data_IF_905513898816
#
_entry.id   IF_905513898816
#
_cell.length_a   1.000
_cell.length_b   1.000
_cell.length_c   1.000
_cell.angle_alpha   90.00
_cell.angle_beta   90.00
_cell.angle_gamma   90.00
#
_symmetry.space_group_name_H-M   'P 1'
#
loop_
_entity.id
_entity.type
_entity.pdbx_description
1 polymer ?
#
# COMPACT_ATOMS: atom_id res chain seq x y z
N UNK A 1 8.16 10.77 -16.83
CA UNK A 1 7.47 12.14 -16.90
C UNK A 1 7.84 11.88 -15.25
N UNK A 2 8.07 12.93 -14.22
CA UNK A 2 8.27 12.72 -12.39
C UNK A 2 8.39 14.02 -12.33
N UNK A 3 8.38 14.32 -10.67
CA UNK A 3 8.55 15.65 -9.72
C UNK A 3 9.34 16.18 -10.06
N UNK A 4 9.96 17.29 -10.36
CA UNK A 4 11.20 17.95 -10.36
C UNK A 4 11.67 18.48 -9.21
N UNK A 5 12.85 19.20 -8.96
CA UNK A 5 12.87 19.79 -7.24
C UNK A 5 12.20 20.74 -6.35
N UNK A 6 10.85 20.91 -7.33
CA UNK A 6 10.36 21.99 -6.78
C UNK A 6 9.05 21.22 -6.57
N UNK A 7 8.74 20.60 -7.38
CA UNK A 7 7.98 19.47 -6.58
C UNK A 7 7.64 18.63 -5.86
N UNK A 8 9.29 17.83 -5.24
CA UNK A 8 9.42 16.83 -4.73
C UNK A 8 9.58 17.57 -2.97
N UNK A 9 10.39 19.01 -2.95
CA UNK A 9 10.51 19.86 -2.28
C UNK A 9 8.84 19.93 -1.47
N UNK A 10 7.79 20.44 -2.47
CA UNK A 10 6.26 20.14 -2.27
C UNK A 10 5.71 19.15 -1.91
N UNK A 11 6.43 18.25 -2.07
CA UNK A 11 5.77 16.72 -2.08
C UNK A 11 4.79 16.43 -3.10
N UNK A 12 4.20 17.30 -4.49
CA UNK A 12 3.67 17.38 -5.34
C UNK A 12 3.34 17.79 -6.56
N UNK A 13 3.28 17.63 -7.73
CA UNK A 13 3.23 18.44 -9.03
C UNK A 13 2.02 17.77 -9.70
N UNK A 14 1.44 18.34 -10.82
CA UNK A 14 0.38 17.95 -12.00
C UNK A 14 0.97 18.02 -13.33
N UNK A 15 0.50 17.13 -14.34
CA UNK A 15 0.48 17.33 -15.71
C UNK A 15 -0.47 17.74 -16.53
N UNK A 16 -0.65 18.24 -17.32
CA UNK A 16 -2.15 18.57 -17.81
C UNK A 16 -1.49 18.15 -19.52
N UNK A 17 -1.97 16.41 -20.01
CA UNK A 17 -1.86 16.34 -21.29
C UNK A 17 -2.06 17.34 -22.17
N UNK A 18 -1.53 17.06 -23.57
CA UNK A 18 -1.84 17.48 -24.74
C UNK A 18 -4.04 16.98 -25.11
N UNK A 19 -4.18 18.30 -26.18
CA UNK A 19 -5.51 17.79 -25.97
C UNK A 19 -5.61 16.38 -27.30
N UNK A 20 -6.28 15.68 -27.55
CA UNK A 20 -5.99 14.31 -28.26
C UNK A 20 -7.35 14.19 -29.10
N UNK A 21 -7.27 14.56 -30.58
CA UNK A 21 -8.22 14.16 -31.71
C UNK A 21 -8.45 13.07 -32.17
N UNK A 22 -9.61 12.32 -31.56
CA UNK A 22 -10.08 11.05 -32.38
C UNK A 22 -10.77 11.39 -33.97
N UNK A 23 -10.58 12.37 -34.94
CA UNK A 23 -11.21 13.14 -35.37
C UNK A 23 -12.72 13.15 -35.68
N UNK A 24 -13.37 12.31 -35.25
CA UNK A 24 -14.57 12.11 -34.78
C UNK A 24 -15.48 11.97 -33.52
N UNK A 25 -16.43 12.52 -33.44
CA UNK A 25 -16.89 12.14 -32.42
C UNK A 25 -16.73 10.06 -32.05
N UNK A 26 -16.40 10.12 -30.68
CA UNK A 26 -15.88 9.23 -29.96
C UNK A 26 -16.24 8.94 -28.80
N UNK A 27 -16.20 7.14 -28.34
CA UNK A 27 -16.23 6.69 -27.16
C UNK A 27 -15.39 6.52 -26.54
N UNK A 28 -14.07 6.93 -25.26
CA UNK A 28 -13.81 7.39 -24.77
C UNK A 28 -13.98 5.96 -23.56
N UNK A 29 -13.46 4.48 -24.27
CA UNK A 29 -13.61 3.30 -23.30
C UNK A 29 -12.42 2.95 -22.13
N UNK A 30 -11.23 3.40 -22.47
CA UNK A 30 -10.14 3.30 -20.66
C UNK A 30 -9.28 4.15 -21.06
N UNK A 31 -8.22 4.37 -20.31
CA UNK A 31 -7.22 4.58 -19.56
C UNK A 31 -6.66 3.89 -19.17
N UNK A 32 -5.04 3.71 -19.56
CA UNK A 32 -4.02 2.43 -19.30
C UNK A 32 -3.07 3.48 -18.79
N UNK A 33 -1.84 3.06 -17.87
CA UNK A 33 -0.92 3.56 -17.43
C UNK A 33 0.33 2.58 -17.65
N UNK A 34 1.59 3.05 -17.75
CA UNK A 34 2.59 1.93 -17.13
C UNK A 34 3.36 3.26 -16.58
N UNK A 35 3.04 3.24 -15.23
CA UNK A 35 4.10 3.76 -13.98
C UNK A 35 5.66 2.83 -14.00
N UNK A 36 6.52 3.32 -13.73
CA UNK A 36 7.99 2.98 -13.20
C UNK A 36 7.76 1.63 -12.11
N UNK A 37 7.17 1.93 -10.95
CA UNK A 37 7.00 1.18 -9.88
C UNK A 37 5.14 1.02 -9.74
N UNK A 38 4.69 -0.01 -8.66
CA UNK A 38 2.99 0.14 -7.99
C UNK A 38 3.33 1.58 -7.14
N UNK A 39 2.41 2.48 -7.66
CA UNK A 39 2.27 3.53 -6.73
C UNK A 39 0.87 3.71 -6.15
N UNK A 40 0.66 3.80 -4.61
CA UNK A 40 -0.72 3.82 -4.00
C UNK A 40 -1.54 2.52 -4.72
N UNK A 41 -0.65 1.98 -4.37
CA UNK A 41 -1.24 0.34 -4.63
C UNK A 41 -0.50 -0.79 -2.89
N UNK A 42 -1.62 -1.62 -2.78
CA UNK A 42 -1.50 -2.55 -1.94
C UNK A 42 -0.51 -3.91 -2.13
N UNK A 43 0.17 -4.75 -1.35
CA UNK A 43 0.83 -5.57 -1.49
C UNK A 43 0.00 -6.86 -2.03
N UNK A 44 0.48 -7.49 -3.14
CA UNK A 44 -0.34 -8.52 -4.00
C UNK A 44 -1.08 -9.79 -3.29
N UNK A 45 -2.47 -10.18 -3.11
CA UNK A 45 -3.20 -10.78 -2.79
C UNK A 45 -2.72 -12.39 -3.11
N UNK A 46 -3.42 -13.15 -2.60
CA UNK A 46 -3.25 -14.61 -2.60
C UNK A 46 -1.71 -15.30 -2.87
N UNK A 47 -0.57 -14.94 -2.51
CA UNK A 47 0.88 -15.48 -2.73
C UNK A 47 1.37 -15.05 -4.38
N UNK A 48 0.43 -13.63 -4.64
CA UNK A 48 0.80 -12.95 -5.95
C UNK A 48 2.30 -12.28 -6.28
N UNK A 49 2.48 -12.53 -7.36
CA UNK A 49 3.71 -12.39 -8.06
C UNK A 49 3.78 -11.36 -9.12
N UNK A 50 3.97 -10.08 -8.75
CA UNK A 50 4.39 -9.27 -10.29
C UNK A 50 5.36 -9.02 -10.55
N UNK A 51 5.34 -9.09 -11.76
CA UNK A 51 6.33 -8.60 -13.25
C UNK A 51 6.49 -7.70 -14.18
N UNK A 52 4.55 -7.28 -13.94
CA UNK A 52 4.81 -5.86 -15.03
C UNK A 52 5.38 -4.60 -15.18
N UNK A 53 6.00 -4.30 -13.64
CA UNK A 53 6.46 -3.10 -13.51
C UNK A 53 8.23 -3.01 -14.25
N UNK A 54 8.55 -1.55 -14.36
CA UNK A 54 9.96 -1.69 -14.58
C UNK A 54 10.78 -1.87 -13.32
N UNK A 55 10.26 -1.13 -12.08
CA UNK A 55 11.13 -1.65 -10.47
C UNK A 55 10.22 -2.13 -9.50
N UNK A 56 10.15 -2.52 -8.25
CA UNK A 56 9.53 -2.21 -7.36
C UNK A 56 8.07 -3.48 -7.30
N UNK A 57 8.21 -4.50 -8.18
CA UNK A 57 7.70 -5.46 -8.53
C UNK A 57 7.84 -6.99 -6.92
N UNK A 58 6.63 -7.26 -6.10
CA UNK A 58 7.14 -7.77 -5.35
C UNK A 58 6.44 -9.41 -5.77
N UNK A 59 7.35 -10.31 -4.91
CA UNK A 59 6.78 -12.06 -4.65
C UNK A 59 6.41 -11.98 -3.34
N UNK A 60 5.22 -12.17 -3.64
CA UNK A 60 4.13 -12.69 -2.13
C UNK A 60 4.41 -14.00 -1.52
N UNK A 61 5.45 -15.23 -2.70
CA UNK A 61 4.71 -16.66 -2.61
C UNK A 61 5.23 -17.40 -1.19
N UNK A 62 5.56 -16.31 0.22
CA UNK A 62 6.71 -16.70 1.00
C UNK A 62 5.51 -16.16 2.00
N UNK A 63 4.53 -14.92 1.35
CA UNK A 63 3.96 -14.57 3.06
C UNK A 63 3.06 -15.16 3.08
N UNK A 64 2.78 -15.53 5.10
CA UNK A 64 1.52 -15.93 5.80
C UNK A 64 0.65 -15.34 6.87
N UNK A 65 0.65 -13.92 6.22
CA UNK A 65 0.06 -13.11 6.73
C UNK A 65 -0.34 -12.14 5.71
N UNK A 66 -1.18 -11.26 5.06
CA UNK A 66 -1.46 -9.83 4.89
C UNK A 66 -2.75 -9.33 5.34
N UNK A 67 -3.08 -8.62 6.29
CA UNK A 67 -4.27 -7.85 6.20
C UNK A 67 -3.82 -6.59 5.66
N UNK A 68 -4.12 -6.43 4.47
CA UNK A 68 -4.92 -4.66 4.12
C UNK A 68 -5.65 -4.21 5.06
N UNK A 69 -6.00 -4.72 6.05
CA UNK A 69 -7.43 -3.75 7.23
C UNK A 69 -8.26 -2.80 5.90
N UNK A 70 -9.25 -3.98 5.40
CA UNK A 70 -9.66 -2.79 4.31
C UNK A 70 -11.65 -3.05 4.95
N UNK A 71 -11.59 -3.41 5.74
CA UNK A 71 -13.21 -4.09 6.27
C UNK A 71 -13.64 -2.61 6.88
N UNK A 72 -14.81 -3.28 6.60
CA UNK A 72 -16.16 -1.76 7.10
C UNK A 72 -16.05 -1.95 8.18
N UNK A 73 -16.73 -0.37 8.79
CA UNK A 73 -17.07 -0.38 10.17
C UNK A 73 -18.17 -1.24 10.77
N UNK A 74 -17.91 -1.97 11.82
CA UNK A 74 -17.69 -2.36 12.80
C UNK A 74 -17.59 -3.66 12.71
N UNK A 75 -16.60 -4.11 11.67
CA UNK A 75 -15.99 -5.51 11.60
C UNK A 75 -15.16 -5.79 12.86
N UNK A 76 -15.63 -7.24 12.93
CA UNK A 76 -15.02 -8.03 14.33
C UNK A 76 -14.07 -9.38 13.58
N UNK A 77 -13.89 -9.47 11.90
CA UNK A 77 -13.13 -10.30 11.43
C UNK A 77 -12.55 -10.19 10.56
N UNK A 78 -11.18 -9.85 10.14
CA UNK A 78 -10.05 -9.86 9.44
C UNK A 78 -9.47 -10.20 8.36
N UNK A 79 -9.49 -10.28 7.08
CA UNK A 79 -9.37 -11.28 6.12
C UNK A 79 -7.76 -11.26 6.01
N UNK A 80 -6.92 -12.75 6.18
CA UNK A 80 -5.83 -12.95 5.94
C UNK A 80 -5.84 -12.70 4.01
N UNK A 81 -5.37 -11.75 2.95
CA UNK A 81 -4.78 -11.57 1.89
C UNK A 81 -3.89 -12.00 1.46
N UNK A 82 -2.96 -12.88 2.38
CA UNK A 82 -1.85 -13.96 1.77
C UNK A 82 -2.49 -15.39 0.90
N UNK A 83 -3.64 -15.91 2.00
CA UNK A 83 -3.86 -16.58 1.28
C UNK A 83 -3.88 -17.88 1.69
N UNK A 84 -2.81 -18.06 3.26
CA UNK A 84 -2.67 -18.78 3.83
C UNK A 84 -4.22 -19.19 5.19
N UNK A 85 -4.49 -18.30 5.16
CA UNK A 85 -6.36 -18.48 5.97
C UNK A 85 -6.05 -18.19 7.57
N UNK A 86 -5.11 -17.19 7.89
CA UNK A 86 -4.60 -16.58 9.09
C UNK A 86 -5.32 -15.58 9.28
N UNK A 87 -6.89 -15.70 9.10
CA UNK A 87 -7.72 -14.42 9.46
C UNK A 87 -7.82 -14.24 10.71
N UNK A 88 -7.69 -12.69 11.28
CA UNK A 88 -8.16 -12.22 11.98
C UNK A 88 -8.99 -12.02 13.39
N UNK A 89 -9.57 -11.69 14.18
CA UNK A 89 -10.86 -11.67 14.72
C UNK A 89 -10.43 -10.65 16.59
N UNK A 90 -11.47 -9.86 16.48
CA UNK A 90 -11.83 -8.79 17.99
C UNK A 90 -13.27 -9.03 18.39
N UNK A 91 -12.63 -8.47 20.14
CA UNK A 91 -14.04 -8.92 20.69
C UNK A 91 -14.21 -7.75 21.09
N UNK A 92 -15.43 -7.41 20.69
CA UNK A 92 -16.51 -6.65 20.15
C UNK A 92 -17.62 -6.43 21.66
N UNK A 93 -17.50 -7.34 22.03
CA UNK A 93 -18.77 -7.70 23.11
C UNK A 93 -17.70 -6.84 24.44
N UNK A 94 -16.49 -6.72 24.03
CA UNK A 94 -15.80 -6.45 25.50
C UNK A 94 -15.23 -4.65 25.15
N UNK A 95 -15.77 -4.14 24.46
CA UNK A 95 -14.85 -3.02 23.44
C UNK A 95 -13.37 -3.09 23.53
N UNK A 96 -12.66 -4.45 22.70
CA UNK A 96 -11.43 -4.61 22.24
C UNK A 96 -11.30 -4.66 20.84
N UNK A 97 -11.97 -4.06 19.92
CA UNK A 97 -12.30 -4.08 18.60
C UNK A 97 -11.31 -2.69 18.08
N UNK A 98 -10.46 -2.63 17.04
CA UNK A 98 -10.41 -1.00 16.63
C UNK A 98 -11.63 -0.72 15.67
N UNK A 99 -11.67 0.83 15.52
CA UNK A 99 -12.24 1.27 14.50
C UNK A 99 -12.07 1.71 13.54
N UNK A 100 -12.74 1.33 12.45
CA UNK A 100 -12.15 1.82 10.61
C UNK A 100 -11.69 2.92 10.57
N UNK A 101 -10.91 3.38 10.01
CA UNK A 101 -10.79 4.41 9.30
C UNK A 101 -10.55 4.86 7.84
N UNK A 102 -11.57 5.98 7.56
CA UNK A 102 -11.04 5.99 5.80
C UNK A 102 -9.75 6.92 5.35
N UNK A 103 -9.48 7.09 6.40
CA UNK A 103 -7.96 7.75 6.11
C UNK A 103 -6.73 6.81 6.15
N UNK A 104 -6.55 5.77 6.13
CA UNK A 104 -6.03 4.59 5.89
C UNK A 104 -4.44 4.83 4.80
N UNK A 105 -3.43 3.98 4.83
CA UNK A 105 -2.66 4.69 4.05
C UNK A 105 -2.74 4.14 2.45
N UNK A 106 -3.24 2.67 2.57
CA UNK A 106 -4.45 2.11 1.25
C UNK A 106 -5.91 2.27 1.79
N UNK A 107 -6.47 2.56 1.00
CA UNK A 107 -7.91 2.95 1.04
C UNK A 107 -8.50 2.62 2.75
N UNK A 108 -8.95 2.24 3.60
CA UNK A 108 -9.42 2.23 4.63
C UNK A 108 -7.87 1.73 5.65
N UNK A 109 -8.24 1.66 7.04
CA UNK A 109 -7.00 1.50 7.88
C UNK A 109 -7.94 1.17 9.31
N UNK A 110 -7.51 0.98 10.35
CA UNK A 110 -7.82 0.49 11.68
C UNK A 110 -7.55 1.18 12.81
N UNK A 111 -8.15 1.89 13.13
CA UNK A 111 -7.59 3.00 14.79
C UNK A 111 -7.56 2.20 16.40
N UNK A 112 -6.52 2.30 16.60
CA UNK A 112 -6.59 1.32 17.87
C UNK A 112 -6.48 2.50 18.90
N UNK A 113 -7.32 2.53 20.05
CA UNK A 113 -7.53 3.29 21.14
C UNK A 113 -6.79 3.37 22.44
N UNK A 114 -5.72 2.36 22.13
CA UNK A 114 -4.49 1.90 23.44
C UNK A 114 -5.45 0.75 24.53
N UNK A 115 -6.87 -0.09 23.86
CA UNK A 115 -7.48 -1.13 24.55
C UNK A 115 -7.60 -2.47 23.62
N UNK A 116 -7.52 -1.82 21.88
CA UNK A 116 -7.78 -2.44 20.86
C UNK A 116 -6.89 -3.67 20.33
N UNK A 117 -7.41 -4.99 20.23
CA UNK A 117 -6.36 -5.74 19.46
C UNK A 117 -7.21 -6.55 18.37
N UNK A 118 -6.51 -7.34 17.51
CA UNK A 118 -6.98 -7.97 16.64
C UNK A 118 -6.11 -8.96 16.67
N UNK A 119 -6.83 -10.26 17.10
CA UNK A 119 -6.18 -11.43 17.25
C UNK A 119 -6.17 -12.70 16.36
N UNK A 120 -5.10 -12.95 15.83
CA UNK A 120 -4.96 -13.91 14.88
C UNK A 120 -4.21 -15.60 15.60
N UNK A 121 -5.03 -16.80 15.69
CA UNK A 121 -5.02 -17.38 16.02
C UNK A 121 -3.90 -18.70 16.12
N UNK A 122 -3.37 -19.02 16.72
CA UNK A 122 -1.84 -19.93 16.57
C UNK A 122 -2.43 -20.84 14.97
N UNK A 123 -1.14 -20.74 14.23
CA UNK A 123 -1.47 -22.05 13.12
C UNK A 123 0.39 -22.29 13.11
N UNK A 124 0.44 -22.91 12.56
CA UNK A 124 1.75 -23.93 12.15
C UNK A 124 2.39 -22.58 10.93
N UNK A 125 1.95 -22.16 10.33
CA UNK A 125 2.67 -21.34 9.18
C UNK A 125 3.18 -20.14 10.02
N UNK A 126 2.61 -19.57 10.55
CA UNK A 126 3.30 -18.63 11.78
C UNK A 126 4.33 -19.13 12.52
N UNK A 127 4.39 -19.98 12.62
CA UNK A 127 5.73 -20.82 13.71
C UNK A 127 7.01 -20.84 13.03
N UNK A 128 7.28 -19.68 12.92
CA UNK A 128 8.62 -19.21 11.46
C UNK A 128 10.16 -19.66 12.21
N UNK A 129 10.86 -20.08 12.32
CA UNK A 129 12.18 -20.16 13.22
C UNK A 129 13.77 -19.90 12.37
N UNK A 130 13.12 -19.53 10.98
CA UNK A 130 14.71 -19.52 9.90
C UNK A 130 13.78 -17.56 9.35
N UNK A 131 13.69 -17.51 8.11
CA UNK A 131 14.31 -16.17 7.55
C UNK A 131 12.66 -15.77 7.83
N UNK A 132 12.75 -14.57 8.23
CA UNK A 132 11.32 -13.65 8.65
C UNK A 132 11.62 -12.15 8.18
N UNK A 133 10.13 -11.88 7.96
CA UNK A 133 10.09 -10.69 7.63
C UNK A 133 8.29 -9.98 7.80
N UNK A 134 8.56 -9.19 9.04
CA UNK A 134 7.63 -8.37 9.31
C UNK A 134 7.52 -6.81 9.29
N UNK A 135 6.02 -6.72 8.81
CA UNK A 135 6.02 -4.77 7.83
C UNK A 135 4.72 -4.34 8.47
N UNK A 136 4.50 -3.42 8.96
CA UNK A 136 3.18 -2.38 8.50
C UNK A 136 3.75 -1.19 8.68
N UNK A 137 1.98 -0.56 7.84
CA UNK A 137 1.90 0.96 7.92
C UNK A 137 1.49 1.34 9.34
N UNK A 138 1.91 2.28 10.02
CA UNK A 138 1.51 3.18 11.49
C UNK A 138 1.79 4.61 11.21
N UNK A 139 0.46 5.05 11.95
CA UNK A 139 0.51 6.38 13.09
C UNK A 139 0.14 5.89 14.15
N UNK A 140 1.19 6.67 14.75
CA UNK A 140 1.26 6.86 16.39
C UNK A 140 0.14 8.14 16.70
N UNK A 141 -0.29 8.24 17.25
CA UNK A 141 -1.37 9.48 17.90
C UNK A 141 -1.25 9.84 19.45
N UNK A 142 -0.48 8.86 19.96
CA UNK A 142 0.63 9.62 21.31
C UNK A 142 2.28 9.64 20.88
N UNK A 143 2.48 11.18 21.51
CA UNK A 143 4.06 11.77 21.78
C UNK A 143 4.57 10.95 22.60
N UNK A 144 3.79 10.66 23.88
CA UNK A 144 4.78 9.58 24.78
C UNK A 144 4.09 8.70 25.04
N UNK A 145 4.61 7.73 25.74
CA UNK A 145 3.74 6.04 26.55
C UNK A 145 4.57 5.82 27.44
N UNK A 146 4.24 5.47 28.60
CA UNK A 146 5.03 4.89 29.96
C UNK A 146 5.28 3.72 29.74
N UNK A 147 4.71 3.16 28.61
CA UNK A 147 5.11 1.49 28.55
C UNK A 147 5.36 1.42 27.06
N UNK A 148 6.10 0.47 26.27
CA UNK A 148 6.11 -0.16 24.88
C UNK A 148 4.76 -0.62 24.76
N UNK A 149 4.28 -0.13 23.24
CA UNK A 149 3.18 -0.37 22.32
C UNK A 149 3.55 -1.06 21.38
N UNK A 150 3.03 -2.46 21.39
CA UNK A 150 3.04 -3.71 20.68
C UNK A 150 2.22 -3.44 19.29
N UNK A 151 3.20 -3.64 18.04
CA UNK A 151 2.01 -3.32 16.23
C UNK A 151 2.11 -4.53 15.89
N UNK A 152 2.74 -5.63 16.12
CA UNK A 152 2.30 -6.91 15.70
C UNK A 152 3.09 -7.55 16.91
N UNK A 153 2.84 -8.50 16.87
CA UNK A 153 3.46 -9.52 18.06
C UNK A 153 3.06 -10.93 18.42
N UNK A 154 4.26 -12.00 17.65
CA UNK A 154 3.78 -13.40 18.43
C UNK A 154 4.88 -13.74 19.25
N UNK A 155 4.66 -13.37 20.58
CA UNK A 155 4.92 -13.79 21.43
C UNK A 155 5.13 -14.58 22.84
N UNK A 156 5.97 -15.36 23.42
CA UNK A 156 5.56 -15.73 24.80
C UNK A 156 6.13 -14.87 25.49
N UNK A 157 5.27 -14.52 26.71
CA UNK A 157 5.92 -13.86 27.76
C UNK A 157 5.74 -14.73 29.24
N UNK A 158 6.57 -14.93 29.95
CA UNK A 158 7.03 -15.10 31.16
C UNK A 158 7.55 -14.60 31.97
N UNK A 159 6.90 -13.56 32.67
CA UNK A 159 7.81 -12.72 34.02
C UNK A 159 8.12 -13.70 35.13
N UNK A 160 7.46 -14.83 35.63
CA UNK A 160 7.73 -15.61 36.38
C UNK A 160 9.21 -16.41 36.22
N UNK A 161 9.30 -16.73 35.01
CA UNK A 161 10.67 -18.05 34.50
C UNK A 161 11.43 -17.34 33.56
N UNK A 162 11.26 -16.03 33.06
CA UNK A 162 11.76 -14.93 32.65
C UNK A 162 11.91 -15.60 31.20
N UNK A 163 10.90 -16.43 30.45
CA UNK A 163 11.02 -16.85 28.99
C UNK A 163 10.15 -15.90 28.31
N UNK A 164 10.87 -14.94 27.55
CA UNK A 164 10.63 -14.42 26.37
C UNK A 164 11.02 -14.78 25.13
N UNK A 165 10.02 -15.41 24.55
CA UNK A 165 10.64 -15.61 22.89
C UNK A 165 9.58 -15.99 21.59
N UNK A 166 9.81 -15.78 20.70
CA UNK A 166 8.96 -15.41 19.10
C UNK A 166 9.67 -14.17 19.12
N UNK A 167 9.08 -13.60 18.52
CA UNK A 167 8.81 -11.64 17.83
C UNK A 167 8.22 -10.91 17.73
N UNK A 168 8.38 -9.72 18.00
CA UNK A 168 7.70 -8.28 17.78
C UNK A 168 8.30 -7.12 17.25
N UNK A 169 6.90 -6.21 16.84
CA UNK A 169 7.34 -5.34 16.04
C UNK A 169 6.29 -4.21 17.56
N UNK A 170 7.31 -3.16 17.70
CA UNK A 170 6.34 -2.64 18.51
C UNK A 170 7.17 -1.02 18.36
N UNK A 171 6.89 -0.30 19.29
CA UNK A 171 7.19 0.77 20.01
C UNK A 171 7.60 1.10 21.65
N UNK A 172 8.92 1.89 21.90
CA UNK A 172 9.15 1.52 23.68
C UNK A 172 8.71 3.09 23.95
N UNK A 173 8.58 3.14 25.12
CA UNK A 173 8.18 4.23 26.06
C UNK A 173 9.43 5.63 26.03
N UNK A 174 10.62 5.44 24.93
CA UNK A 174 11.63 6.43 24.54
C UNK A 174 11.10 6.48 23.45
N UNK A 175 10.09 6.36 22.61
CA UNK A 175 9.11 6.40 21.42
C UNK A 175 9.95 5.96 20.41
N UNK A 176 11.41 4.86 20.56
CA UNK A 176 12.11 3.77 19.54
C UNK A 176 11.16 3.03 19.08
N UNK A 177 10.79 3.00 17.41
CA UNK A 177 10.42 1.47 17.12
C UNK A 177 11.51 0.69 17.40
N UNK A 178 11.42 -1.04 17.31
CA UNK A 178 12.02 -1.51 17.40
C UNK A 178 11.24 -3.18 17.06
N UNK A 179 12.12 -4.13 16.80
CA UNK A 179 12.18 -5.71 16.87
C UNK A 179 12.60 -6.05 17.97
N UNK A 180 12.03 -6.98 18.87
CA UNK A 180 12.34 -7.87 19.55
C UNK A 180 12.15 -9.28 18.74
N UNK A 181 13.61 -9.81 19.23
CA UNK A 181 13.41 -11.69 18.92
C UNK A 181 13.88 -12.17 20.26
N UNK A 182 13.18 -13.46 20.77
CA UNK A 182 13.49 -14.17 21.82
C UNK A 182 14.00 -15.81 21.02
N UNK A 183 14.41 -16.62 21.93
CA UNK A 183 14.76 -17.62 22.13
C UNK A 183 13.89 -18.41 23.70
N UNK A 184 13.43 -20.08 23.41
CA UNK A 184 13.12 -20.71 23.86
C UNK A 184 13.84 -20.74 25.08
N UNK A 185 15.07 -21.02 25.14
CA UNK A 185 16.16 -20.93 26.56
C UNK A 185 16.16 -19.09 27.45
N UNK A 186 15.12 -18.56 26.52
CA UNK A 186 15.59 -17.18 27.85
C UNK A 186 16.18 -16.09 26.89
N UNK A 187 16.98 -15.95 26.04
CA UNK A 187 17.99 -15.23 25.03
C UNK A 187 16.97 -14.25 24.36
N UNK A 188 17.22 -13.13 24.17
CA UNK A 188 16.50 -11.82 24.19
C UNK A 188 17.41 -11.18 23.33
N UNK A 189 17.05 -10.35 22.27
CA UNK A 189 17.41 -9.37 21.65
C UNK A 189 16.74 -8.08 21.38
N UNK A 190 16.82 -6.82 21.24
CA UNK A 190 15.80 -5.81 20.40
C UNK A 190 16.95 -4.99 19.34
N UNK A 191 16.63 -4.81 18.56
CA UNK A 191 16.98 -3.65 17.23
C UNK A 191 16.15 -2.41 17.54
N UNK A 192 16.65 -1.16 17.81
CA UNK A 192 16.24 0.07 17.88
C UNK A 192 16.10 0.79 16.71
N UNK A 193 15.57 1.52 16.02
CA UNK A 193 15.49 2.48 15.57
C UNK A 193 16.51 3.68 16.02
N UNK A 194 16.99 4.46 14.93
CA UNK A 194 18.07 5.40 15.50
C UNK A 194 17.34 7.08 15.81
N UNK A 195 16.43 7.45 15.47
CA UNK A 195 15.66 8.05 16.13
C UNK A 195 14.34 7.88 17.02
N UNK A 196 13.89 8.58 17.74
CA UNK A 196 12.66 8.43 18.33
C UNK A 196 11.38 9.43 17.59
N UNK A 197 10.27 8.69 17.09
CA UNK A 197 9.53 8.89 16.32
C UNK A 197 8.47 9.71 17.39
N UNK A 198 8.31 10.74 17.50
CA UNK A 198 6.85 12.05 18.09
C UNK A 198 5.65 12.71 17.36
N UNK A 199 6.34 12.42 16.23
CA UNK A 199 5.12 12.94 15.09
C UNK A 199 4.20 12.09 14.84
N UNK A 200 2.95 12.48 14.03
CA UNK A 200 1.82 11.35 13.96
C UNK A 200 1.36 11.40 12.50
N UNK A 201 2.42 11.29 11.74
CA UNK A 201 2.96 10.80 10.11
C UNK A 201 2.56 9.56 10.09
N UNK A 202 2.41 8.87 8.96
CA UNK A 202 2.40 7.48 8.44
C UNK A 202 3.85 7.00 8.62
N UNK A 203 4.23 6.31 9.17
CA UNK A 203 5.30 5.10 8.89
C UNK A 203 5.56 4.04 8.75
N UNK A 204 6.33 3.70 7.46
CA UNK A 204 6.56 2.23 7.48
C UNK A 204 7.86 1.52 8.20
N UNK A 205 7.42 0.56 8.80
CA UNK A 205 7.89 -0.42 9.66
C UNK A 205 8.50 -1.88 9.74
N UNK A 206 9.73 -1.90 9.32
CA UNK A 206 9.94 -3.28 8.69
C UNK A 206 10.99 -4.15 9.58
N UNK A 207 11.36 -5.14 9.88
CA UNK A 207 12.03 -6.28 10.81
C UNK A 207 12.43 -7.25 9.76
N UNK A 208 13.47 -7.84 9.58
CA UNK A 208 14.14 -8.90 8.36
C UNK A 208 14.98 -9.95 9.66
N UNK A 209 14.77 -10.54 9.96
CA UNK A 209 15.70 -12.01 10.71
C UNK A 209 15.81 -13.03 9.32
N UNK A 210 17.24 -12.84 9.42
CA UNK A 210 17.72 -13.91 8.18
C UNK A 210 18.37 -15.42 9.08
N UNK A 211 18.27 -16.37 8.39
CA UNK A 211 18.75 -17.82 8.81
C UNK A 211 20.05 -18.09 9.59
N UNK A 212 21.10 -16.55 9.43
CA UNK A 212 22.41 -16.71 9.96
C UNK A 212 22.51 -15.95 10.91
N UNK A 213 21.19 -16.01 11.62
CA UNK A 213 20.57 -15.14 13.16
C UNK A 213 20.74 -13.57 13.00
N UNK A 214 21.21 -12.77 12.01
CA UNK A 214 21.18 -11.78 11.61
C UNK A 214 19.86 -10.91 11.90
N UNK A 215 19.95 -10.05 12.58
CA UNK A 215 18.38 -9.10 12.67
C UNK A 215 18.57 -7.43 12.16
N UNK A 216 17.80 -7.00 11.43
CA UNK A 216 17.64 -5.64 10.74
C UNK A 216 16.19 -5.19 11.27
N UNK A 217 16.06 -3.82 11.01
CA UNK A 217 15.31 -3.15 11.25
C UNK A 217 15.58 -1.69 10.20
N UNK A 218 14.22 -1.37 9.91
CA UNK A 218 13.53 -0.76 8.73
C UNK A 218 12.83 0.44 9.22
N UNK A 219 12.74 1.71 8.96
CA UNK A 219 12.05 2.63 8.77
C UNK A 219 11.90 3.56 7.55
N UNK A 220 10.82 3.64 7.22
CA UNK A 220 10.70 4.35 5.79
C UNK A 220 11.30 3.46 4.74
N UNK A 221 11.71 2.59 4.78
CA UNK A 221 12.71 1.96 3.96
C UNK A 221 13.83 1.91 4.18
N UNK A 222 14.47 2.58 4.89
CA UNK A 222 15.79 2.54 5.46
C UNK A 222 16.14 2.08 6.34
N UNK A 223 17.17 1.10 6.12
CA UNK A 223 17.57 0.23 6.97
C UNK A 223 18.41 1.17 7.78
N UNK A 224 18.68 1.00 9.85
CA UNK A 224 18.31 1.76 10.97
C UNK A 224 20.38 0.86 10.93
N UNK A 225 21.13 1.80 11.45
CA UNK A 225 22.44 1.44 12.14
C UNK A 225 22.50 0.56 13.19
N UNK A 226 21.41 0.04 14.03
CA UNK A 226 21.34 -0.95 15.01
C UNK A 226 21.51 -1.95 14.44
N UNK A 227 22.02 -3.38 14.42
CA UNK A 227 21.63 -4.51 14.26
C UNK A 227 21.86 -5.98 15.24
N UNK A 228 21.41 -6.76 15.37
CA UNK A 228 21.35 -7.64 16.16
C UNK A 228 21.60 -9.42 15.49
N UNK A 229 22.16 -9.77 16.58
CA UNK A 229 22.15 -11.61 16.22
C UNK A 229 21.40 -12.47 17.45
N UNK A 230 20.50 -13.08 17.00
CA UNK A 230 20.01 -14.30 17.90
C UNK A 230 19.00 -15.22 17.01
N UNK A 231 19.13 -16.14 17.63
CA UNK A 231 17.83 -17.10 16.42
C UNK A 231 16.51 -17.11 17.07
N UNK A 232 15.62 -16.94 15.77
CA UNK A 232 14.16 -17.09 16.34
C UNK A 232 14.09 -18.27 16.65
N UNK A 233 13.15 -17.97 17.89
CA UNK A 233 12.89 -19.23 19.04
C UNK A 233 10.90 -19.71 18.37
N UNK A 234 10.48 -20.41 17.43
CA UNK A 234 9.62 -21.21 17.52
C UNK A 234 8.47 -20.80 18.30
N UNK A 235 7.21 -20.65 18.00
CA UNK A 235 6.39 -19.73 19.81
C UNK A 235 5.16 -20.57 19.29
N UNK A 236 4.14 -21.14 19.87
CA UNK A 236 2.67 -21.15 19.60
C UNK A 236 1.51 -20.83 20.59
N UNK A 237 2.02 -19.34 20.21
CA UNK A 237 1.09 -18.26 20.69
C UNK A 237 0.11 -17.48 19.89
N UNK A 238 -0.61 -17.15 19.79
CA UNK A 238 -1.38 -16.09 18.90
C UNK A 238 -0.58 -14.94 18.52
N UNK A 239 -0.72 -14.75 17.15
CA UNK A 239 -0.28 -13.38 16.55
C UNK A 239 -1.40 -12.26 17.07
N UNK A 240 -1.07 -11.29 17.94
CA UNK A 240 -1.89 -10.41 17.76
C UNK A 240 -1.17 -8.87 17.30
N UNK A 241 -2.25 -8.09 16.78
CA UNK A 241 -1.77 -6.62 15.96
C UNK A 241 -2.15 -5.75 16.67
N UNK A 242 -1.65 -4.93 17.38
CA UNK A 242 -1.91 -3.79 18.35
C UNK A 242 -2.03 -4.16 19.69
N UNK A 243 -0.70 -5.04 19.85
CA UNK A 243 -0.76 -5.25 21.50
C UNK A 243 0.48 -5.88 21.25
N UNK A 244 1.20 -5.75 22.78
CA UNK A 244 3.13 -6.55 23.00
C UNK A 244 2.83 -7.59 23.49
N UNK A 245 1.74 -8.05 24.86
CA UNK A 245 2.08 -9.33 25.67
C UNK A 245 0.62 -9.25 25.89
N UNK A 246 0.03 -10.41 25.19
CA UNK A 246 -1.70 -10.69 25.49
C UNK A 246 -1.92 -10.62 26.95
N UNK A 247 -1.21 -11.15 28.02
CA UNK A 247 -1.12 -11.30 29.56
C UNK A 247 -1.47 -9.85 29.86
N UNK A 248 -1.18 -8.31 29.38
CA UNK A 248 -0.68 -7.84 30.39
C UNK A 248 -1.70 -6.48 29.63
N UNK A 249 -2.67 -5.74 30.39
CA UNK A 249 -3.58 -4.38 30.04
C UNK A 249 -3.07 -2.97 29.55
N UNK A 250 -1.68 -3.11 29.74
CA UNK A 250 -0.87 -1.80 29.20
C UNK A 250 -0.25 -1.45 28.39
N UNK A 251 0.01 -2.38 27.39
CA UNK A 251 0.98 -2.66 26.28
C UNK A 251 0.18 -2.58 24.80
N UNK A 252 -0.99 -1.36 24.50
CA UNK A 252 -1.61 -2.03 23.20
C UNK A 252 -1.01 -0.41 22.51
N UNK A 253 -1.08 -0.53 20.99
CA UNK A 253 -1.17 0.55 20.09
C UNK A 253 -1.86 1.24 20.46
N UNK A 254 -1.57 2.58 20.30
CA UNK A 254 -2.68 3.82 19.98
C UNK A 254 -2.06 4.42 19.00
N UNK A 255 -3.37 4.68 17.95
CA UNK A 255 -3.01 4.84 16.69
C UNK A 255 -3.47 4.01 15.38
N UNK A 256 -3.12 4.19 13.79
CA UNK A 256 -3.48 3.65 13.17
C UNK A 256 -2.39 2.74 12.69
N UNK A 257 -3.31 0.97 11.91
CA UNK A 257 -2.34 0.13 11.47
C UNK A 257 -3.15 0.00 10.14
N UNK A 258 -1.94 -0.45 9.10
CA UNK A 258 -2.72 -0.84 8.04
C UNK A 258 -1.19 -1.54 7.16
N UNK A 259 -2.13 -2.46 6.22
CA UNK A 259 -0.93 -3.16 5.50
C UNK A 259 -0.06 -4.49 6.08
N UNK A 260 -0.31 -4.82 7.25
CA UNK A 260 0.13 -5.87 8.30
C UNK A 260 0.76 -6.79 8.11
N UNK A 261 1.77 -7.21 7.84
CA UNK A 261 2.51 -8.26 6.93
C UNK A 261 3.44 -9.29 7.62
N UNK A 262 2.93 -10.40 7.33
CA UNK A 262 4.30 -11.83 7.62
C UNK A 262 4.47 -12.51 6.96
N UNK A 263 6.05 -12.24 6.90
CA UNK A 263 6.36 -13.43 5.58
C UNK A 263 7.81 -14.07 6.19
N UNK A 264 7.28 -15.05 5.78
CA UNK A 264 8.40 -16.99 5.83
C UNK A 264 9.87 -16.37 4.93
N UNK A 265 10.36 -15.39 4.51
CA UNK A 265 10.99 -15.33 4.40
C UNK A 265 12.29 -13.77 4.27
N UNK A 266 13.57 -13.50 4.26
CA UNK A 266 14.16 -12.53 4.01
C UNK A 266 14.20 -11.93 3.23
N UNK A 267 13.36 -10.40 3.23
CA UNK A 267 13.26 -9.53 1.91
C UNK A 267 14.82 -8.90 2.61
N UNK A 268 14.69 -8.04 0.68
CA UNK A 268 16.49 -7.47 1.04
C UNK A 268 15.31 -5.86 1.03
N UNK A 269 16.73 -5.51 1.52
CA UNK A 269 16.57 -3.62 1.34
C UNK A 269 16.32 -3.51 0.37
N UNK A 270 16.12 -3.66 -0.76
CA UNK A 270 15.21 -3.27 -2.32
C UNK A 270 14.05 -3.12 -1.99
N UNK A 271 13.69 -4.93 -1.25
CA UNK A 271 12.20 -4.90 -1.14
C UNK A 271 11.51 -4.33 -0.38
N UNK A 272 11.95 -4.14 0.30
CA UNK A 272 11.43 -3.03 1.63
C UNK A 272 11.22 -1.49 1.17
N UNK A 273 12.63 -1.22 0.77
CA UNK A 273 12.34 0.15 0.01
C UNK A 273 11.07 0.49 -0.59
N UNK A 274 10.82 -0.88 -1.80
CA UNK A 274 9.93 -0.74 -2.89
C UNK A 274 8.53 -0.77 -2.27
N UNK A 275 8.52 -1.97 -1.10
CA UNK A 275 6.91 -1.40 -0.22
C UNK A 275 6.83 -0.06 0.60
N UNK A 276 7.90 0.32 0.76
CA UNK A 276 7.86 1.59 1.71
C UNK A 276 6.98 2.92 0.77
N UNK A 277 7.89 2.29 -0.72
CA UNK A 277 7.41 3.72 -2.07
C UNK A 277 6.34 3.40 -2.60
N UNK A 278 5.83 2.44 -2.36
CA UNK A 278 4.14 2.09 -3.00
C UNK A 278 3.42 2.97 -1.54
N UNK A 279 3.29 3.13 -0.88
CA UNK A 279 3.10 3.76 0.21
C UNK A 279 2.96 5.22 0.11
N UNK A 280 3.92 5.71 -0.23
CA UNK A 280 4.93 7.08 -0.18
C UNK A 280 4.99 7.85 -1.49
N UNK A 281 4.71 7.15 -2.27
CA UNK A 281 4.37 7.55 -3.96
C UNK A 281 2.64 7.49 -4.57
N UNK A 282 1.84 8.87 -4.73
CA UNK A 282 0.57 8.39 -5.84
C UNK A 282 0.80 8.82 -7.05
N UNK A 283 0.14 8.04 -7.51
CA UNK A 283 0.07 8.64 -9.54
C UNK A 283 -1.15 8.77 -9.57
N UNK A 284 -1.99 9.39 -9.66
CA UNK A 284 -3.59 9.84 -9.51
C UNK A 284 -3.94 10.10 -11.38
N UNK A 285 -4.75 10.21 -11.91
CA UNK A 285 -5.60 10.56 -13.07
C UNK A 285 -7.23 11.36 -12.95
N UNK A 286 -6.96 12.20 -13.81
CA UNK A 286 -8.73 12.99 -14.04
C UNK A 286 -8.66 13.01 -15.35
N UNK A 287 -9.86 12.69 -15.89
CA UNK A 287 -10.12 12.90 -17.57
C UNK A 287 -11.22 14.07 -17.77
N UNK A 288 -10.95 14.35 -19.00
CA UNK A 288 -12.02 14.79 -19.75
C UNK A 288 -12.48 14.50 -20.85
N UNK A 289 -13.21 14.76 -21.77
CA UNK A 289 -14.10 14.60 -23.00
C UNK A 289 -14.52 15.74 -23.55
N UNK A 290 -14.22 16.58 -24.44
CA UNK A 290 -14.39 18.06 -25.03
C UNK A 290 -15.32 18.17 -26.27
N UNK A 291 -16.02 19.07 -26.39
CA UNK A 291 -16.74 18.63 -27.41
C UNK A 291 -16.22 19.66 -29.03
N UNK A 292 -15.17 20.33 -28.25
CA UNK A 292 -14.40 21.80 -28.70
C UNK A 292 -13.06 20.82 -28.65
N UNK A 293 -12.31 21.92 -30.11
CA UNK A 293 -10.35 21.68 -30.16
C UNK A 293 -9.86 22.59 -28.80
N UNK A 294 -10.35 23.05 -28.06
CA UNK A 294 -9.58 24.10 -26.91
C UNK A 294 -9.72 23.39 -26.23
N UNK A 295 -11.23 22.58 -25.15
CA UNK A 295 -11.09 21.82 -24.35
C UNK A 295 -11.73 22.94 -23.04
N UNK A 296 -12.65 24.10 -23.68
CA UNK A 296 -12.91 24.72 -22.77
C UNK A 296 -14.62 24.71 -21.79
N UNK A 297 -14.54 24.88 -21.36
CA UNK A 297 -16.03 24.92 -20.50
C UNK A 297 -16.04 23.38 -19.57
N UNK A 298 -15.36 22.24 -20.06
CA UNK A 298 -15.23 20.83 -19.39
C UNK A 298 -14.43 20.80 -18.41
N UNK A 299 -15.14 20.01 -16.88
CA UNK A 299 -14.50 19.74 -15.86
C UNK A 299 -13.72 18.52 -16.12
N UNK A 300 -11.83 18.32 -16.03
CA UNK A 300 -11.67 16.85 -15.25
C UNK A 300 -12.51 16.29 -13.94
N UNK A 301 -12.49 15.11 -14.21
CA UNK A 301 -13.70 14.08 -13.48
C UNK A 301 -12.72 12.86 -13.19
N UNK A 302 -12.80 12.11 -11.93
CA UNK A 302 -12.62 10.83 -11.47
C UNK A 302 -13.70 10.03 -11.76
N UNK A 303 -13.55 8.65 -11.60
CA UNK A 303 -14.16 7.51 -11.57
C UNK A 303 -15.85 7.78 -11.21
N UNK A 304 -16.05 8.70 -9.89
CA UNK A 304 -17.22 8.78 -9.70
C UNK A 304 -17.82 9.65 -10.32
N UNK A 305 -17.28 10.91 -11.37
CA UNK A 305 -18.14 11.74 -12.11
C UNK A 305 -17.50 13.14 -11.41
N UNK A 306 -17.28 12.88 -10.43
CA UNK A 306 -16.61 14.43 -9.56
C UNK A 306 -15.45 14.76 -9.71
N UNK A 307 -15.07 15.96 -9.60
CA UNK A 307 -13.49 16.61 -9.81
C UNK A 307 -12.79 16.00 -8.21
N UNK A 308 -13.10 15.31 -7.42
CA UNK A 308 -12.86 15.18 -5.66
C UNK A 308 -12.27 13.80 -5.76
N UNK A 309 -12.22 12.96 -6.84
CA UNK A 309 -11.97 11.35 -7.40
C UNK A 309 -11.03 11.07 -8.14
N UNK A 310 -9.98 10.26 -7.95
CA UNK A 310 -9.23 9.91 -8.99
C UNK A 310 -9.15 8.61 -9.75
N UNK A 311 -9.06 8.00 -10.81
CA UNK A 311 -8.15 6.96 -11.52
C UNK A 311 -6.75 6.90 -10.72
N UNK A 312 -6.80 5.72 -10.01
CA UNK A 312 -5.74 4.99 -9.59
C UNK A 312 -5.49 3.76 -9.29
N UNK A 313 -4.40 3.21 -8.96
CA UNK A 313 -3.98 1.85 -8.61
C UNK A 313 -4.53 1.16 -7.33
N UNK A 314 -5.07 2.37 -6.04
CA UNK A 314 -5.69 2.39 -5.05
C UNK A 314 -6.57 0.86 -4.87
N UNK A 315 -7.88 0.64 -5.57
CA UNK A 315 -8.76 -0.57 -5.65
C UNK A 315 -8.16 -1.66 -6.88
N UNK A 316 -6.68 -1.85 -7.03
CA UNK A 316 -6.13 -2.35 -7.83
C UNK A 316 -5.47 -4.05 -7.36
N UNK A 317 -5.79 -5.07 -7.05
CA UNK A 317 -5.64 -6.10 -6.80
C UNK A 317 -4.57 -6.75 -7.84
N UNK A 318 -5.39 -6.52 -9.20
CA UNK A 318 -4.77 -6.70 -9.97
C UNK A 318 -2.85 -7.17 -9.90
N UNK A 319 -2.23 -7.88 -10.69
CA UNK A 319 -0.75 -7.82 -11.11
C UNK A 319 -0.21 -7.66 -11.80
N UNK A 320 -1.23 -7.29 -13.35
CA UNK A 320 -1.12 -6.25 -14.11
C UNK A 320 -0.49 -5.12 -13.54
N UNK A 321 -0.53 -4.38 -15.21
CA UNK A 321 -0.56 -2.82 -15.31
C UNK A 321 -1.51 -2.34 -15.51
N UNK A 322 -1.77 -0.83 -14.68
CA UNK A 322 -3.10 -0.56 -14.13
C UNK A 322 -4.06 -0.68 -15.72
N UNK A 323 -5.23 -0.24 -15.95
CA UNK A 323 -6.21 -0.23 -16.96
C UNK A 323 -7.52 -0.11 -16.44
N UNK A 324 -8.12 1.33 -16.15
CA UNK A 324 -9.76 1.65 -15.41
C UNK A 324 -10.40 2.10 -17.16
N UNK A 325 -12.00 1.47 -16.78
CA UNK A 325 -12.64 1.99 -17.60
C UNK A 325 -13.47 3.30 -17.61
N UNK A 326 -13.62 4.25 -18.45
CA UNK A 326 -13.89 5.03 -18.66
C UNK A 326 -15.40 5.45 -19.08
N UNK A 327 -16.34 4.79 -18.28
CA UNK A 327 -17.82 4.57 -17.99
C UNK A 327 -18.79 5.95 -17.69
N UNK A 328 -18.22 6.98 -17.40
CA UNK A 328 -18.64 7.95 -16.80
C UNK A 328 -18.41 9.05 -17.85
N UNK A 329 -17.44 9.20 -18.89
CA UNK A 329 -16.56 10.13 -19.62
C UNK A 329 -17.91 9.91 -20.96
N UNK A 330 -18.54 11.01 -21.24
CA UNK A 330 -19.13 11.92 -22.23
C UNK A 330 -18.72 11.37 -23.66
N UNK A 331 -19.13 11.08 -25.31
CA UNK A 331 -18.46 10.55 -26.27
C UNK A 331 -18.41 12.37 -26.74
N UNK A 332 -17.10 12.09 -26.99
CA UNK A 332 -17.13 13.87 -27.91
C UNK A 332 -15.84 13.75 -28.42
N UNK A 333 -15.47 14.22 -29.18
CA UNK A 333 -13.97 14.05 -30.54
C UNK A 333 -12.77 14.28 -29.74
N UNK A 334 -12.70 15.31 -29.07
CA UNK A 334 -11.66 15.49 -27.93
C UNK A 334 -11.09 15.02 -26.53
N UNK A 335 -10.38 14.58 -26.40
CA UNK A 335 -9.68 13.99 -24.65
C UNK A 335 -8.94 14.64 -24.36
N UNK A 336 -8.82 14.95 -22.69
CA UNK A 336 -7.47 15.11 -22.18
C UNK A 336 -7.28 14.67 -21.04
N UNK A 337 -6.15 13.88 -20.74
CA UNK A 337 -6.04 13.89 -19.06
C UNK A 337 -5.61 14.93 -18.56
N UNK A 338 -5.19 14.76 -16.84
CA UNK A 338 -4.39 15.24 -16.43
C UNK A 338 -4.07 14.02 -14.86
N UNK A 339 -2.65 14.21 -15.09
CA UNK A 339 -1.96 13.50 -13.66
C UNK A 339 -1.73 13.99 -12.79
N UNK A 340 -1.80 13.67 -11.59
CA UNK A 340 -1.09 13.97 -10.50
C UNK A 340 -0.44 13.19 -9.32
N UNK A 341 0.76 13.74 -9.12
CA UNK A 341 1.91 13.19 -8.52
C UNK A 341 2.24 13.56 -7.38
N UNK A 342 2.41 12.89 -6.36
CA UNK A 342 2.43 13.21 -4.71
C UNK A 342 3.54 12.23 -4.20
N UNK A 343 4.27 12.53 -3.25
CA UNK A 343 5.66 11.99 -2.38
C UNK A 343 5.07 12.55 -1.17
N UNK A 344 5.57 11.31 -0.50
CA UNK A 344 5.34 12.03 1.40
C UNK A 344 7.28 12.01 1.60
N UNK A 345 8.19 12.07 0.69
CA UNK A 345 9.19 12.04 0.93
C UNK A 345 10.23 12.86 -0.34
N UNK A 346 10.98 13.92 0.04
CA UNK A 346 11.23 14.78 -0.89
C UNK A 346 12.21 14.50 -1.35
N UNK A 347 12.96 13.09 -1.78
CA UNK A 347 13.87 12.23 -1.75
C UNK A 347 13.57 11.05 -3.08
N UNK A 348 12.16 10.72 -3.09
CA UNK A 348 11.62 9.82 -3.91
C UNK A 348 10.38 10.10 -4.83
N UNK A 349 10.15 9.88 -5.85
CA UNK A 349 9.27 10.86 -6.63
C UNK A 349 8.58 9.47 -7.76
N UNK A 350 7.12 9.61 -7.76
CA UNK A 350 6.18 8.57 -8.53
C UNK A 350 6.79 8.78 -10.23
N UNK A 351 6.89 8.17 -10.69
CA UNK A 351 7.30 8.43 -11.64
C UNK A 351 6.13 7.53 -13.76
N UNK A 352 6.12 7.96 -14.17
CA UNK A 352 5.27 7.80 -14.98
C UNK A 352 5.61 7.40 -16.40
N UNK A 353 5.79 6.18 -17.19
CA UNK A 353 6.53 5.95 -18.64
C UNK A 353 5.62 6.43 -19.88
N UNK A 354 3.73 5.97 -19.72
CA UNK A 354 3.50 5.92 -20.64
C UNK A 354 2.07 5.86 -20.65
N UNK A 355 1.44 5.95 -21.43
CA UNK A 355 -0.09 6.49 -20.99
C UNK A 355 -0.67 6.27 -22.97
N UNK A 356 -1.58 5.01 -22.41
CA UNK A 356 -2.78 4.51 -23.22
C UNK A 356 -4.03 4.57 -23.15
N UNK A 357 -4.73 5.38 -24.20
CA UNK A 357 -6.08 5.97 -24.17
C UNK A 357 -6.97 4.94 -25.27
N UNK A 358 -8.08 4.29 -25.00
CA UNK A 358 -8.53 3.12 -26.02
C UNK A 358 -9.74 4.03 -26.36
N UNK A 359 -10.28 4.33 -26.94
CA UNK A 359 -11.35 4.56 -28.14
C UNK A 359 -12.56 4.22 -29.32
N UNK A 360 -13.34 4.43 -29.82
CA UNK A 360 -13.89 3.66 -30.37
C UNK A 360 -14.91 4.65 -31.22
N UNK A 361 -14.82 4.81 -32.96
CA UNK A 361 -15.53 6.08 -33.59
C UNK A 361 -16.92 5.88 -33.36
N UNK A 362 -17.11 6.80 -33.60
CA UNK A 362 -18.89 7.18 -33.29
C UNK A 362 -19.05 7.62 -35.16
N UNK A 363 -19.27 7.11 -35.80
CA UNK A 363 -19.08 7.51 -37.13
C UNK A 363 -20.61 7.90 -37.21
N UNK A 364 -21.20 9.09 -37.46
CA UNK A 364 -22.35 9.37 -38.09
C UNK A 364 -22.69 8.58 -39.23
N UNK A 365 -23.49 7.05 -38.71
CA UNK A 365 -24.08 6.61 -40.42
C UNK A 365 -24.62 8.03 -40.75
N UNK A 366 -23.92 8.44 -42.38
CA UNK A 366 -24.39 9.28 -42.83
C UNK A 366 -25.57 9.20 -43.61
N UNK A 367 -26.72 9.95 -43.27
CA UNK A 367 -28.48 10.07 -43.47
C UNK A 367 -27.95 9.84 -45.22
N UNK A 368 -28.21 8.00 -45.73
CA UNK A 368 -28.63 8.22 -46.57
C UNK A 368 -29.29 6.85 -47.20
N UNK A 369 -30.72 7.56 -47.80
CA UNK A 369 -31.41 6.46 -48.85
C UNK A 369 -31.26 5.23 -48.90
N UNK A 370 -31.88 4.24 -47.90
CA UNK A 370 -32.56 2.84 -48.62
C UNK A 370 -31.29 1.84 -49.61
N UNK A 371 -30.00 1.60 -48.86
CA UNK A 371 -29.06 0.09 -49.25
C UNK A 371 -28.61 -0.16 -47.98
N UNK A 372 -28.56 -1.77 -48.11
CA UNK A 372 -27.56 -2.61 -47.15
C UNK A 372 -26.38 -2.70 -47.51
N UNK A 373 -25.63 -2.40 -46.44
CA UNK A 373 -23.88 -2.11 -46.22
C UNK A 373 -24.08 -2.69 -44.56
N UNK A 374 -22.10 -3.60 -45.00
CA UNK A 374 -21.98 -4.38 -43.93
C UNK A 374 -21.58 -3.54 -42.74
N UNK A 375 -21.23 -3.21 -41.74
CA UNK A 375 -20.47 -2.70 -40.97
C UNK A 375 -19.44 -3.43 -40.51
N UNK A 376 -18.20 -2.70 -40.60
CA UNK A 376 -17.21 -3.17 -40.01
C UNK A 376 -16.44 -2.02 -38.86
N UNK A 377 -16.22 -3.05 -37.66
CA UNK A 377 -15.85 -2.15 -36.26
C UNK A 377 -14.14 -2.02 -36.55
N UNK A 378 -13.70 -0.91 -36.56
CA UNK A 378 -12.38 -1.27 -36.56
C UNK A 378 -11.66 -0.43 -35.17
N UNK A 379 -10.98 -1.50 -34.43
CA UNK A 379 -10.04 -1.01 -33.47
C UNK A 379 -9.23 -0.67 -33.74
N UNK A 380 -8.87 1.13 -33.26
CA UNK A 380 -7.34 1.25 -33.34
C UNK A 380 -6.83 1.45 -32.06
N UNK A 381 -5.42 0.81 -31.98
CA UNK A 381 -5.11 1.00 -30.79
C UNK A 381 -3.64 2.31 -31.56
N UNK A 382 -2.88 3.54 -30.69
CA UNK A 382 -2.03 3.88 -30.78
C UNK A 382 -0.91 3.87 -29.85
N UNK A 383 0.16 3.47 -30.27
CA UNK A 383 1.02 3.32 -29.51
C UNK A 383 1.97 4.82 -29.51
N UNK A 384 2.41 5.58 -28.50
CA UNK A 384 3.16 6.14 -28.36
C UNK A 384 4.19 6.55 -27.63
N UNK A 385 5.12 6.61 -28.48
CA UNK A 385 6.76 6.67 -27.97
C UNK A 385 7.03 7.50 -26.89
N UNK A 386 8.28 7.04 -26.20
CA UNK A 386 8.97 7.16 -25.36
C UNK A 386 9.51 8.42 -25.50
N UNK A 387 9.04 9.66 -24.53
CA UNK A 387 9.57 10.85 -24.68
C UNK A 387 10.05 11.02 -23.00
N UNK A 388 11.74 11.28 -22.34
CA UNK A 388 11.31 12.11 -20.99
C UNK A 388 11.43 13.04 -21.22
N UNK A 389 10.08 13.99 -21.02
CA UNK A 389 9.47 15.12 -20.44
C UNK A 389 10.29 15.31 -19.15
N UNK A 390 10.51 16.05 -18.92
CA UNK A 390 10.46 16.75 -17.32
C UNK A 390 9.25 18.17 -17.26
N UNK A 391 8.36 18.20 -16.37
CA UNK A 391 7.69 18.78 -16.29
C UNK A 391 6.75 19.73 -14.54
N UNK A 392 7.00 21.14 -15.25
CA UNK A 392 6.60 22.29 -14.37
C UNK A 392 5.42 22.57 -14.74
N UNK A 393 4.74 22.93 -13.59
CA UNK A 393 3.68 23.69 -13.31
C UNK A 393 3.51 23.92 -12.13
#
# INVERSE_FOLDING_TARGET
MELDATGKTNGSGDFTSRIFDAGSNASWSSIAWTPYQPYLKELPDNEGVESAYAAGNLDMTNDVLLMHLNESSGATSFTDSSGAGNNGSCDDANSHCPAVTTSGRFNNGFDFDGGDVITVLDDPSLQITGDLTIAAWVISTVTTSANAQGILNKMYYDNYWGKNYGFSLAKNSANKYYVFIGTAAGARTSVLSNSAYTDTNWHHIAAVHKSDNSIYLYIDGVKQTATGSLALGSVNEDLDIGKLYGNYENYYWNGTIDEAVVVNAALTDTQILDMYKRGANRLQFQVRSCDDGACSGESFIGPDGSSGTYYSELTDASTALPSKTLGNVSNNRYFQYKAFLETSQSTISPALLDITLTYGSLESVPEFSSGIYVMTIVFMVFYIGRRKDKIFV
#
